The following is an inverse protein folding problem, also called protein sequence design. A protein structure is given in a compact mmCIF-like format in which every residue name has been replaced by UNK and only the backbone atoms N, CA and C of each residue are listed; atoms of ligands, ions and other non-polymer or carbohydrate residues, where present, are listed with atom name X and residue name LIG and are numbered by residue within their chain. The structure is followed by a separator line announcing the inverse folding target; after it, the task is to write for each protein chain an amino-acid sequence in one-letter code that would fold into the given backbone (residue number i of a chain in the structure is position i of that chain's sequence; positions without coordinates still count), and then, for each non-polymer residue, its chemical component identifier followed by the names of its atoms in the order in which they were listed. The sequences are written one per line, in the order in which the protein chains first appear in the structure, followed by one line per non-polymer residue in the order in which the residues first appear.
data_IF_580105139989
#
_entry.id   IF_580105139989
#
_cell.length_a   1.000
_cell.length_b   1.000
_cell.length_c   1.000
_cell.angle_alpha   90.00
_cell.angle_beta   90.00
_cell.angle_gamma   90.00
#
_symmetry.space_group_name_H-M   'P 1'
#
loop_
_entity.id
_entity.type
_entity.pdbx_description
1 polymer ?
#
# COMPACT_ATOMS: atom_id res chain seq x y z
N UNK A 1 6.44 69.17 68.12
CA UNK A 1 5.83 68.25 67.74
C UNK A 1 5.35 68.32 66.02
N UNK A 2 5.62 67.47 65.44
CA UNK A 2 5.59 67.12 63.98
C UNK A 2 5.89 65.79 63.62
N UNK A 3 4.90 65.24 63.31
CA UNK A 3 4.98 63.60 63.53
C UNK A 3 5.10 63.71 61.85
N UNK A 4 6.17 63.10 61.20
CA UNK A 4 6.43 62.32 59.86
C UNK A 4 6.41 60.89 59.52
N UNK A 5 5.15 61.20 58.88
CA UNK A 5 4.70 59.77 58.84
C UNK A 5 5.48 58.95 57.06
N UNK A 6 6.15 58.29 57.31
CA UNK A 6 6.97 57.89 56.52
C UNK A 6 6.11 56.67 55.58
N UNK A 7 5.78 56.35 54.52
CA UNK A 7 4.73 56.18 53.49
C UNK A 7 6.13 54.94 52.89
N UNK A 8 6.24 53.91 53.13
CA UNK A 8 6.86 52.54 52.25
C UNK A 8 5.76 52.43 51.25
N UNK A 9 6.88 52.65 49.97
CA UNK A 9 5.90 52.23 48.71
C UNK A 9 6.52 51.04 48.57
N UNK A 10 6.04 49.81 48.36
CA UNK A 10 6.07 48.48 48.29
C UNK A 10 6.24 48.33 46.53
N UNK A 11 7.22 48.06 45.86
CA UNK A 11 6.80 48.11 44.38
C UNK A 11 7.16 46.74 44.19
N UNK A 12 5.80 46.10 43.53
CA UNK A 12 5.90 44.77 43.46
C UNK A 12 6.37 44.61 42.10
N UNK A 13 7.03 43.67 42.13
CA UNK A 13 7.33 43.56 40.36
C UNK A 13 6.58 42.37 40.05
N UNK A 14 5.47 42.38 38.69
CA UNK A 14 4.73 40.85 38.38
C UNK A 14 5.78 40.58 37.40
N UNK A 15 6.56 39.94 37.98
CA UNK A 15 7.41 38.96 36.63
C UNK A 15 6.53 37.86 36.17
N UNK A 16 5.83 38.71 35.21
CA UNK A 16 5.15 37.70 33.55
C UNK A 16 5.79 36.75 33.06
N UNK A 17 5.95 35.59 34.02
CA UNK A 17 6.52 34.52 32.70
C UNK A 17 5.35 34.27 31.65
N UNK A 18 6.17 34.53 30.47
CA UNK A 18 5.33 34.09 29.47
C UNK A 18 6.10 32.58 29.10
N UNK A 19 5.61 31.65 29.54
CA UNK A 19 5.13 30.58 29.04
C UNK A 19 4.67 30.06 27.20
N UNK A 20 5.82 30.13 26.68
CA UNK A 20 5.27 29.91 25.18
C UNK A 20 5.33 28.46 25.70
N UNK A 21 3.93 28.14 25.58
CA UNK A 21 3.96 26.48 25.07
C UNK A 21 4.32 26.32 23.76
N UNK A 22 5.29 25.64 23.64
CA UNK A 22 5.20 24.63 22.25
C UNK A 22 4.74 23.94 21.74
N UNK A 23 3.08 24.43 21.17
CA UNK A 23 2.25 23.16 20.57
C UNK A 23 3.06 22.26 19.64
N UNK A 24 3.76 21.50 19.92
CA UNK A 24 3.89 20.31 19.74
C UNK A 24 2.50 20.06 18.78
N UNK A 25 2.78 20.48 17.48
CA UNK A 25 1.61 19.95 16.52
C UNK A 25 1.75 18.63 15.86
N UNK A 26 1.07 17.59 16.93
CA UNK A 26 1.20 16.10 16.35
C UNK A 26 0.75 16.07 15.15
N UNK A 27 1.44 15.64 14.39
CA UNK A 27 0.72 15.49 12.90
C UNK A 27 0.33 14.47 13.15
N UNK A 28 -1.14 13.67 13.04
CA UNK A 28 -1.74 12.72 13.41
C UNK A 28 -1.44 11.75 12.18
N UNK A 29 -0.94 10.61 12.28
CA UNK A 29 -0.93 10.07 11.23
C UNK A 29 -1.96 9.64 10.44
N UNK A 30 -2.54 9.61 9.68
CA UNK A 30 -3.22 9.08 8.86
C UNK A 30 -3.03 7.36 8.43
N UNK A 31 -4.39 6.43 9.46
CA UNK A 31 -4.37 5.09 9.52
C UNK A 31 -4.89 4.74 7.94
N UNK A 32 -4.15 3.79 7.78
CA UNK A 32 -4.48 2.91 6.27
C UNK A 32 -4.84 1.83 6.34
N UNK A 33 -4.70 1.14 7.55
CA UNK A 33 -4.94 -0.37 7.53
C UNK A 33 -4.10 -1.01 8.39
N UNK A 34 -3.95 -2.13 8.89
CA UNK A 34 -3.53 -3.19 9.92
C UNK A 34 -2.31 -4.32 9.18
N UNK A 35 -1.49 -4.57 9.97
CA UNK A 35 -1.07 -5.86 9.29
C UNK A 35 -1.57 -6.96 10.09
N UNK A 36 -2.31 -7.95 8.87
CA UNK A 36 -3.27 -9.04 9.36
C UNK A 36 -2.43 -10.18 9.64
N UNK A 37 -1.29 -10.52 8.73
CA UNK A 37 -0.12 -11.61 8.72
C UNK A 37 1.23 -11.32 8.74
N UNK A 38 2.20 -11.47 8.95
CA UNK A 38 3.58 -11.83 9.06
C UNK A 38 4.39 -13.00 8.98
N UNK A 39 5.22 -12.59 7.89
CA UNK A 39 6.16 -14.08 8.25
C UNK A 39 7.51 -13.32 7.70
N UNK A 40 8.58 -13.64 8.61
CA UNK A 40 10.14 -13.60 8.52
C UNK A 40 10.60 -11.89 8.88
N UNK A 41 11.20 -10.81 8.60
CA UNK A 41 11.38 -9.65 8.97
C UNK A 41 10.76 -8.58 8.39
N UNK A 42 9.96 -7.96 8.61
CA UNK A 42 9.23 -6.56 8.02
C UNK A 42 9.15 -5.68 9.07
N UNK A 43 9.59 -4.13 8.37
CA UNK A 43 9.85 -3.40 8.66
C UNK A 43 9.20 -2.16 8.43
N UNK A 44 8.60 -1.00 8.87
CA UNK A 44 8.94 0.57 8.38
C UNK A 44 10.28 0.96 8.56
N UNK A 45 10.94 2.26 8.48
CA UNK A 45 11.85 3.38 8.50
C UNK A 45 12.22 3.27 10.15
N UNK A 46 11.23 3.23 10.92
CA UNK A 46 11.16 3.33 12.26
C UNK A 46 10.91 2.39 13.47
N UNK A 47 10.35 0.90 12.96
CA UNK A 47 9.85 -0.18 13.69
C UNK A 47 9.59 -1.10 12.62
N UNK A 48 9.91 -2.62 13.82
CA UNK A 48 9.69 -3.85 12.99
C UNK A 48 8.51 -4.08 13.19
N UNK A 49 7.48 -4.22 12.31
CA UNK A 49 6.27 -4.91 12.26
C UNK A 49 5.80 -6.20 12.83
N UNK A 50 4.65 -6.27 13.12
CA UNK A 50 4.19 -7.76 13.83
C UNK A 50 2.50 -7.35 13.67
N UNK A 51 2.10 -8.83 13.73
CA UNK A 51 0.67 -8.70 13.31
C UNK A 51 -0.56 -7.78 14.20
N UNK A 52 -1.24 -7.30 13.71
CA UNK A 52 -2.01 -6.34 14.65
C UNK A 52 -1.57 -4.99 14.55
N UNK A 53 -0.50 -4.66 14.15
CA UNK A 53 0.79 -3.04 13.85
C UNK A 53 -0.38 -2.63 13.07
N UNK A 54 -0.68 -0.90 13.34
CA UNK A 54 -1.00 0.05 12.76
C UNK A 54 -0.25 0.13 11.12
N UNK A 55 -0.41 0.66 9.91
CA UNK A 55 -0.07 1.11 8.63
C UNK A 55 -0.56 2.46 8.80
N UNK A 56 0.37 3.42 8.88
CA UNK A 56 -0.30 4.96 8.61
C UNK A 56 0.29 5.47 7.04
N UNK A 57 0.09 6.13 6.40
CA UNK A 57 -0.36 6.88 5.13
C UNK A 57 1.63 7.27 5.13
N UNK A 58 2.17 7.16 4.32
CA UNK A 58 3.43 6.95 3.93
C UNK A 58 5.00 6.67 4.53
N UNK A 59 3.97 5.73 4.99
CA UNK A 59 5.09 4.47 5.80
C UNK A 59 6.03 3.93 4.61
N UNK A 60 7.15 3.59 4.52
CA UNK A 60 7.41 2.45 3.55
C UNK A 60 7.53 1.44 4.15
N UNK A 61 7.21 0.04 3.83
CA UNK A 61 7.20 -1.45 4.34
C UNK A 61 8.39 -1.88 3.92
N UNK A 62 9.08 -2.38 4.00
CA UNK A 62 10.59 -3.27 3.84
C UNK A 62 10.49 -4.93 4.42
N UNK A 63 9.85 -5.90 3.59
CA UNK A 63 10.37 -7.34 3.04
C UNK A 63 11.53 -7.70 3.26
N UNK A 64 12.08 -8.58 4.08
CA UNK A 64 13.54 -8.93 3.74
C UNK A 64 12.92 -9.97 2.96
N UNK A 65 14.72 -11.00 2.86
CA UNK A 65 14.77 -12.25 1.88
C UNK A 65 13.85 -12.94 3.05
N UNK A 66 12.89 -14.14 1.76
CA UNK A 66 11.63 -15.31 2.32
C UNK A 66 11.05 -14.61 3.73
N UNK A 67 10.57 -13.09 3.46
CA UNK A 67 9.61 -12.79 4.17
C UNK A 67 8.66 -12.03 3.36
N UNK A 68 7.83 -11.53 4.57
CA UNK A 68 6.76 -10.78 3.77
C UNK A 68 5.20 -10.56 4.93
N UNK A 69 4.04 -9.93 4.19
CA UNK A 69 3.12 -9.24 5.21
C UNK A 69 2.41 -9.23 4.51
N UNK A 70 0.65 -9.20 4.86
CA UNK A 70 -0.67 -9.27 4.51
C UNK A 70 -1.14 -7.73 5.33
N UNK A 71 -1.28 -6.73 4.56
CA UNK A 71 -2.18 -5.45 5.10
C UNK A 71 -3.40 -6.03 4.90
N UNK A 72 -4.44 -5.69 5.52
CA UNK A 72 -5.87 -4.94 5.51
C UNK A 72 -5.64 -3.94 5.89
N UNK A 73 -6.29 -3.05 4.24
CA UNK A 73 -6.59 -1.57 4.31
C UNK A 73 -8.31 -1.80 4.76
N UNK A 74 -8.33 -0.18 4.87
CA UNK A 74 -9.79 0.11 6.26
C UNK A 74 -11.00 -0.33 4.87
N UNK A 75 -10.43 0.18 3.21
CA UNK A 75 -11.46 -0.07 2.48
C UNK A 75 -11.96 -1.67 1.73
N UNK A 76 -11.34 -2.77 2.81
CA UNK A 76 -11.56 -3.75 3.00
C UNK A 76 -10.78 -4.81 1.60
N UNK A 77 -9.43 -3.56 0.84
CA UNK A 77 -8.61 -4.23 0.15
C UNK A 77 -7.63 -4.98 0.46
N UNK A 78 -7.01 -6.15 0.09
CA UNK A 78 -5.74 -6.64 0.55
C UNK A 78 -4.70 -6.42 -0.18
N UNK A 79 -3.84 -6.23 0.91
CA UNK A 79 -1.86 -6.18 0.19
C UNK A 79 -1.06 -7.38 0.73
N UNK A 80 -0.65 -7.78 0.23
CA UNK A 80 0.37 -8.91 0.40
C UNK A 80 1.93 -8.66 -0.20
N UNK A 81 2.65 -8.05 0.59
CA UNK A 81 4.11 -7.73 0.34
C UNK A 81 4.89 -8.83 0.43
N UNK A 82 5.26 -9.39 -1.11
CA UNK A 82 6.86 -10.28 -1.05
C UNK A 82 7.68 -9.96 -0.24
N UNK A 83 8.56 -11.29 -0.50
CA UNK A 83 9.96 -11.05 -0.56
C UNK A 83 10.89 -9.72 -0.93
N UNK A 84 11.70 -9.54 -0.79
CA UNK A 84 13.10 -8.53 -1.13
C UNK A 84 11.80 -7.34 -1.59
N UNK A 85 10.86 -6.54 -0.61
CA UNK A 85 10.23 -5.76 -1.69
C UNK A 85 10.37 -4.58 -0.56
N UNK A 86 9.67 -3.09 -1.32
CA UNK A 86 9.67 -2.17 -0.64
C UNK A 86 8.74 -1.37 -1.46
N UNK A 87 7.25 -1.00 -0.81
CA UNK A 87 5.94 -0.50 -0.90
C UNK A 87 6.13 0.41 0.04
N UNK A 88 5.16 1.42 -0.68
CA UNK A 88 4.64 2.52 0.14
C UNK A 88 3.32 2.84 -0.12
N UNK A 89 2.89 3.47 0.91
CA UNK A 89 0.98 3.76 0.31
C UNK A 89 1.38 5.48 0.48
N UNK A 90 0.95 6.00 -0.70
CA UNK A 90 1.39 7.27 -1.16
C UNK A 90 0.11 7.99 -1.10
N UNK A 91 -0.88 7.46 -0.76
CA UNK A 91 -2.47 8.15 -1.01
C UNK A 91 -3.38 6.88 -0.53
N UNK A 92 -4.07 7.45 0.58
CA UNK A 92 -5.50 6.47 0.88
C UNK A 92 -6.41 7.90 1.65
N UNK A 93 -7.74 7.81 0.65
CA UNK A 93 -8.54 8.30 0.88
C UNK A 93 -10.29 7.69 0.65
N UNK A 94 -10.60 7.35 2.13
CA UNK A 94 -11.80 6.39 2.30
C UNK A 94 -12.97 7.06 2.90
N UNK A 95 -14.15 7.20 2.42
CA UNK A 95 -15.29 7.74 2.73
C UNK A 95 -16.55 6.17 3.07
N UNK A 96 -16.16 5.54 4.56
CA UNK A 96 -16.73 4.48 4.62
C UNK A 96 -18.64 4.83 4.31
N UNK A 97 -19.10 5.51 4.37
CA UNK A 97 -20.36 5.39 4.52
C UNK A 97 -21.16 5.76 2.19
N UNK A 98 -20.07 5.84 1.64
CA UNK A 98 -20.19 6.11 0.40
C UNK A 98 -19.61 5.24 -0.33
N UNK A 99 -18.42 4.36 0.11
CA UNK A 99 -17.12 3.43 -0.19
C UNK A 99 -17.05 4.41 -1.41
N UNK A 100 -16.65 5.54 -1.88
CA UNK A 100 -15.42 6.31 -2.36
C UNK A 100 -14.49 6.81 -1.51
N UNK A 101 -13.56 6.92 -2.55
CA UNK A 101 -11.87 6.77 -2.32
C UNK A 101 -11.02 7.02 -3.01
N UNK A 102 -9.67 6.30 -2.94
CA UNK A 102 -8.66 6.16 -3.62
C UNK A 102 -7.46 5.79 -3.05
N UNK A 103 -6.80 5.43 -3.74
CA UNK A 103 -5.58 4.63 -3.40
C UNK A 103 -4.59 4.26 -4.14
N UNK A 104 -3.42 5.05 -3.86
CA UNK A 104 -1.97 4.94 -4.38
C UNK A 104 -1.13 4.36 -3.80
N UNK A 105 -0.24 3.06 -4.48
CA UNK A 105 0.86 2.40 -3.72
C UNK A 105 1.98 2.62 -4.75
N UNK A 106 2.91 2.95 -4.19
CA UNK A 106 4.04 2.55 -4.90
C UNK A 106 5.28 1.24 -4.53
N UNK A 107 5.71 0.60 -5.37
CA UNK A 107 6.15 -0.45 -5.01
C UNK A 107 7.95 -0.55 -5.90
N UNK A 108 8.65 -0.13 -5.37
CA UNK A 108 10.03 0.61 -5.43
C UNK A 108 10.37 -0.79 -6.08
N UNK A 109 10.60 -1.95 -5.64
CA UNK A 109 11.07 -3.31 -6.10
C UNK A 109 10.49 -4.00 -5.05
N UNK A 110 10.90 -5.65 -5.61
CA UNK A 110 9.53 -6.50 -4.79
C UNK A 110 8.93 -6.82 -5.67
N UNK A 111 7.96 -7.74 -4.82
CA UNK A 111 6.29 -8.51 -5.32
C UNK A 111 5.27 -7.50 -4.62
N UNK A 112 4.40 -7.07 -5.27
CA UNK A 112 3.02 -6.91 -4.24
C UNK A 112 1.40 -7.68 -5.24
N UNK A 113 1.01 -8.48 -4.53
CA UNK A 113 -0.54 -8.94 -4.71
C UNK A 113 -1.53 -7.95 -4.29
N UNK A 114 -2.48 -7.59 -5.10
CA UNK A 114 -3.62 -6.54 -4.59
C UNK A 114 -4.97 -7.72 -4.77
N UNK A 115 -5.82 -7.89 -4.37
CA UNK A 115 -7.21 -8.29 -3.95
C UNK A 115 -8.17 -6.59 -3.65
N UNK A 116 -8.23 -6.34 -4.54
CA UNK A 116 -9.06 -5.20 -4.57
C UNK A 116 -10.33 -4.81 -3.92
N UNK A 117 -10.58 -4.10 -3.04
CA UNK A 117 -11.44 -3.96 -1.80
C UNK A 117 -13.04 -2.94 -2.29
N UNK A 118 -13.91 -2.13 -1.39
CA UNK A 118 -14.90 -1.59 -2.04
C UNK A 118 -14.40 -0.05 -2.52
N UNK A 119 -13.66 0.46 -2.14
CA UNK A 119 -13.15 1.35 -3.49
C UNK A 119 -13.14 1.32 -4.51
N UNK A 120 -12.47 0.25 -5.45
CA UNK A 120 -11.99 -0.25 -6.46
C UNK A 120 -13.30 -1.02 -6.76
N UNK A 121 -14.10 -1.38 -6.35
CA UNK A 121 -15.10 -2.51 -6.77
C UNK A 121 -16.23 -1.25 -6.96
N UNK A 122 -16.54 -0.29 -6.55
CA UNK A 122 -16.98 0.79 -6.75
C UNK A 122 -16.69 1.77 -7.79
N UNK A 123 -15.59 2.44 -7.72
CA UNK A 123 -15.32 3.40 -9.02
C UNK A 123 -13.94 2.55 -9.59
N UNK A 124 -13.92 1.67 -10.38
CA UNK A 124 -13.19 1.17 -11.78
C UNK A 124 -11.79 2.53 -11.79
N UNK A 125 -10.34 2.14 -11.01
CA UNK A 125 -9.38 3.15 -11.40
C UNK A 125 -9.10 3.84 -10.31
N UNK A 126 -9.81 3.58 -9.33
CA UNK A 126 -9.70 4.52 -8.31
C UNK A 126 -8.41 4.04 -7.56
N UNK A 127 -8.12 2.70 -7.56
CA UNK A 127 -6.59 1.82 -7.47
C UNK A 127 -5.61 1.91 -8.34
N UNK A 128 -3.96 2.69 -7.66
CA UNK A 128 -3.46 2.50 -8.95
C UNK A 128 -1.84 2.36 -7.82
N UNK A 129 -1.98 1.55 -8.56
CA UNK A 129 -0.22 0.75 -7.85
C UNK A 129 1.18 1.48 -9.08
N UNK A 130 2.24 2.36 -8.60
CA UNK A 130 3.06 2.89 -9.48
C UNK A 130 4.29 2.20 -9.34
N UNK A 131 4.77 1.83 -10.09
CA UNK A 131 6.29 0.90 -10.59
C UNK A 131 7.43 1.90 -11.59
N UNK A 132 8.20 1.55 -11.21
CA UNK A 132 9.70 2.20 -11.90
C UNK A 132 9.22 2.49 -13.49
N UNK A 133 8.45 1.10 -14.39
CA UNK A 133 8.67 1.52 -15.21
C UNK A 133 6.89 2.00 -15.94
N UNK A 134 6.08 2.68 -15.05
CA UNK A 134 5.05 2.92 -15.06
C UNK A 134 3.68 2.91 -13.96
N UNK A 135 2.28 2.56 -14.38
CA UNK A 135 1.97 2.19 -13.27
C UNK A 135 0.54 1.30 -14.33
N UNK A 136 -0.18 1.04 -13.10
CA UNK A 136 -1.19 -0.25 -13.03
C UNK A 136 -2.35 0.44 -12.51
N UNK A 137 -3.41 0.37 -13.07
CA UNK A 137 -4.67 0.70 -12.69
C UNK A 137 -5.51 -0.67 -12.39
N UNK A 138 -5.89 -0.57 -11.68
CA UNK A 138 -7.00 -1.94 -10.93
C UNK A 138 -8.69 -1.39 -10.78
N UNK A 139 -9.06 -2.62 -11.90
CA UNK A 139 -10.28 -2.77 -11.59
C UNK A 139 -11.03 -3.15 -11.38
N UNK A 140 -11.35 -3.57 -9.67
CA UNK A 140 -11.97 -4.90 -9.10
C UNK A 140 -11.61 -6.21 -9.24
N UNK A 141 -9.94 -6.13 -9.21
CA UNK A 141 -10.02 -7.89 -9.00
C UNK A 141 -8.43 -8.06 -8.09
N UNK A 142 -8.25 -9.49 -8.44
CA UNK A 142 -7.06 -9.57 -7.88
C UNK A 142 -5.68 -10.09 -8.67
N UNK A 143 -4.48 -9.45 -8.29
CA UNK A 143 -3.40 -9.16 -9.69
C UNK A 143 -2.41 -9.06 -8.40
N UNK A 144 -0.97 -9.54 -9.27
CA UNK A 144 0.14 -9.60 -8.50
C UNK A 144 1.00 -9.08 -9.87
N UNK A 145 1.76 -8.16 -9.05
CA UNK A 145 3.42 -7.33 -10.02
C UNK A 145 4.28 -7.90 -9.37
N UNK A 146 5.65 -8.17 -9.81
CA UNK A 146 7.05 -8.32 -9.81
C UNK A 146 7.53 -7.00 -10.11
N UNK A 147 8.02 -6.16 -9.36
CA UNK A 147 9.39 -5.31 -9.96
C UNK A 147 10.63 -5.57 -9.62
N UNK A 148 11.51 -5.56 -10.65
CA UNK A 148 12.78 -6.48 -10.43
C UNK A 148 13.51 -5.35 -11.75
N UNK A 149 14.77 -4.99 -11.40
CA UNK A 149 15.76 -4.01 -12.13
C UNK A 149 15.33 -3.47 -13.63
N UNK A 150 15.02 -2.67 -13.98
CA UNK A 150 14.02 -2.41 -15.26
C UNK A 150 13.44 -2.94 -15.84
N UNK A 151 12.05 -3.72 -14.98
CA UNK A 151 11.54 -4.78 -15.70
C UNK A 151 10.53 -4.76 -14.87
N UNK A 152 8.92 -4.88 -14.80
CA UNK A 152 7.93 -4.93 -13.95
C UNK A 152 7.27 -5.89 -14.60
N UNK A 153 6.73 -7.00 -14.08
CA UNK A 153 6.23 -8.00 -14.83
C UNK A 153 4.53 -8.44 -13.81
N UNK A 154 3.50 -8.12 -14.66
CA UNK A 154 1.83 -7.98 -14.11
C UNK A 154 0.78 -8.95 -14.40
N UNK A 155 0.84 -9.79 -13.71
CA UNK A 155 0.22 -10.71 -13.63
C UNK A 155 -1.75 -10.34 -13.33
N UNK A 156 -2.52 -10.90 -13.79
CA UNK A 156 -4.30 -11.02 -13.57
C UNK A 156 -4.53 -12.04 -12.81
N UNK A 157 -4.69 -12.58 -11.68
CA UNK A 157 -5.58 -13.34 -10.83
C UNK A 157 -6.75 -13.81 -11.40
N UNK A 158 -7.81 -12.95 -11.29
CA UNK A 158 -9.28 -12.88 -11.52
C UNK A 158 -9.94 -12.05 -10.43
N UNK A 159 -10.93 -12.30 -10.83
CA UNK A 159 -12.09 -12.22 -11.55
C UNK A 159 -11.80 -11.27 -13.22
N UNK A 160 -11.66 -11.89 -13.95
CA UNK A 160 -11.50 -11.68 -15.58
C UNK A 160 -13.31 -11.45 -16.23
N UNK A 161 -13.25 -10.69 -17.30
CA UNK A 161 -13.86 -11.40 -17.96
C UNK A 161 -14.54 -12.56 -18.36
N UNK A 162 -15.92 -13.05 -18.63
CA UNK A 162 -16.21 -14.32 -18.79
C UNK A 162 -16.06 -15.00 -17.38
N UNK A 163 -15.70 -14.61 -16.63
CA UNK A 163 -16.83 -15.88 -15.37
C UNK A 163 -17.43 -16.08 -15.04
N UNK A 164 -17.61 -17.20 -14.98
CA UNK A 164 -18.46 -18.15 -14.88
C UNK A 164 -19.67 -18.06 -13.00
N UNK A 165 -19.25 -17.65 -12.60
CA UNK A 165 -19.59 -16.85 -11.29
C UNK A 165 -20.59 -15.92 -10.96
N UNK A 166 -20.73 -15.11 -12.12
CA UNK A 166 -21.52 -13.83 -12.17
C UNK A 166 -20.75 -12.67 -11.33
N UNK A 167 -19.91 -13.04 -11.02
CA UNK A 167 -18.60 -11.64 -10.57
C UNK A 167 -18.52 -10.67 -11.77
N UNK A 168 -18.71 -9.36 -10.94
CA UNK A 168 -18.25 -8.33 -11.48
C UNK A 168 -16.94 -8.55 -12.24
N UNK A 169 -16.40 -8.20 -13.79
CA UNK A 169 -15.60 -8.53 -14.23
C UNK A 169 -14.71 -7.00 -13.91
N UNK A 170 -13.31 -7.98 -13.45
CA UNK A 170 -12.37 -7.61 -13.34
C UNK A 170 -11.06 -7.27 -14.54
N UNK A 171 -10.36 -6.16 -14.22
CA UNK A 171 -9.15 -6.17 -15.07
C UNK A 171 -8.01 -5.35 -14.73
N UNK A 172 -7.15 -5.38 -15.07
CA UNK A 172 -5.96 -4.65 -14.94
C UNK A 172 -4.92 -3.92 -15.88
N UNK A 173 -5.08 -2.59 -15.71
CA UNK A 173 -4.36 -1.29 -16.96
C UNK A 173 -3.27 -1.48 -16.62
N UNK A 174 -2.22 -2.19 -17.46
CA UNK A 174 -1.01 -1.57 -17.39
C UNK A 174 -0.45 -0.63 -18.31
N UNK A 175 0.24 0.31 -17.99
CA UNK A 175 0.61 1.61 -18.53
C UNK A 175 1.60 2.57 -18.23
N UNK A 176 2.25 2.91 -19.43
CA UNK A 176 3.31 3.94 -19.52
C UNK A 176 3.39 5.28 -20.15
N UNK A 177 3.86 6.24 -20.45
CA UNK A 177 3.98 7.59 -21.03
C UNK A 177 4.13 6.76 -22.97
N UNK A 178 4.37 5.63 -23.53
CA UNK A 178 4.60 5.05 -24.55
C UNK A 178 3.40 4.35 -25.11
N UNK A 179 2.84 4.18 -23.75
CA UNK A 179 1.39 2.95 -24.87
C UNK A 179 0.83 2.37 -23.00
N UNK A 180 -0.11 1.68 -23.39
CA UNK A 180 -0.94 0.61 -22.12
C UNK A 180 -1.59 -0.47 -22.92
N UNK A 181 -1.55 -1.63 -21.76
CA UNK A 181 -2.21 -2.95 -22.09
C UNK A 181 -2.93 -3.34 -20.91
N UNK A 182 -4.49 -4.20 -21.85
CA UNK A 182 -5.45 -4.08 -20.68
C UNK A 182 -4.88 -5.73 -20.27
N UNK A 183 -5.07 -6.57 -18.65
CA UNK A 183 -5.26 -7.70 -18.93
C UNK A 183 -6.97 -7.57 -18.22
N UNK A 184 -7.55 -8.16 -18.85
CA UNK A 184 -8.98 -8.88 -18.79
C UNK A 184 -9.12 -10.09 -18.71
N UNK A 185 -8.44 -10.95 -19.04
CA UNK A 185 -8.45 -12.68 -18.73
C UNK A 185 -7.61 -13.27 -17.71
N UNK A 186 -8.17 -13.75 -16.91
CA UNK A 186 -7.75 -14.69 -15.86
C UNK A 186 -6.21 -15.37 -16.13
N UNK A 187 -5.18 -15.23 -15.34
CA UNK A 187 -4.16 -15.66 -15.54
C UNK A 187 -3.24 -15.13 -17.25
N UNK A 188 -3.64 -13.96 -17.50
CA UNK A 188 -3.14 -12.73 -18.32
C UNK A 188 -2.13 -12.41 -17.95
N UNK A 189 -1.07 -12.03 -18.23
CA UNK A 189 0.20 -11.30 -17.92
C UNK A 189 1.12 -10.37 -18.40
N UNK A 190 1.83 -8.78 -18.47
CA UNK A 190 2.11 -8.28 -19.46
C UNK A 190 4.02 -7.70 -18.74
N UNK A 191 4.52 -7.66 -19.48
CA UNK A 191 6.09 -6.96 -19.29
C UNK A 191 5.97 -5.58 -19.37
N UNK A 192 6.17 -5.14 -18.81
CA UNK A 192 6.72 -2.89 -18.62
C UNK A 192 8.44 -2.80 -18.90
N UNK A 193 9.12 -2.57 -19.25
CA UNK A 193 10.28 -1.97 -19.27
C UNK A 193 10.22 -0.50 -19.57
N UNK A 194 11.33 0.38 -18.72
CA UNK A 194 11.66 1.48 -19.16
C UNK A 194 11.82 1.85 -20.69
N UNK A 195 11.39 3.11 -21.71
CA UNK A 195 11.56 3.28 -22.77
C UNK A 195 10.86 2.29 -23.82
N UNK A 196 9.86 1.49 -23.39
CA UNK A 196 9.21 0.83 -24.73
C UNK A 196 7.67 0.75 -23.84
N UNK A 197 6.87 0.90 -24.84
CA UNK A 197 5.38 0.45 -24.18
C UNK A 197 5.54 -1.14 -24.04
N UNK A 198 4.30 -1.54 -22.91
CA UNK A 198 3.92 -2.67 -22.22
C UNK A 198 3.70 -3.41 -23.24
N UNK A 199 4.08 -4.58 -23.02
CA UNK A 199 3.92 -6.18 -24.18
C UNK A 199 2.97 -5.93 -23.78
N UNK A 200 2.26 -6.78 -25.05
CA UNK A 200 0.84 -7.14 -25.09
C UNK A 200 0.50 -8.60 -23.84
N UNK A 201 -0.51 -8.44 -23.70
CA UNK A 201 -1.49 -8.95 -22.91
C UNK A 201 -1.49 -10.76 -23.58
N UNK A 202 -0.71 -11.93 -22.48
CA UNK A 202 -0.31 -13.27 -22.86
C UNK A 202 -0.62 -13.91 -21.83
N UNK A 203 -1.43 -15.25 -22.25
CA UNK A 203 -1.05 -16.25 -20.83
C UNK A 203 -0.56 -16.67 -20.15
N UNK A 204 0.09 -16.66 -18.97
CA UNK A 204 1.17 -16.89 -18.12
C UNK A 204 1.34 -18.41 -18.44
N UNK A 205 3.32 -18.62 -18.37
CA UNK A 205 3.49 -20.03 -18.84
C UNK A 205 3.30 -20.62 -16.90
N UNK A 206 3.76 -22.07 -17.10
CA UNK A 206 4.15 -22.74 -15.83
C UNK A 206 5.22 -22.06 -14.84
N UNK A 207 6.08 -21.77 -16.08
CA UNK A 207 7.20 -21.39 -15.40
C UNK A 207 7.56 -20.04 -14.87
N UNK A 208 6.55 -19.07 -15.03
CA UNK A 208 6.46 -17.21 -14.95
C UNK A 208 5.29 -17.55 -14.07
N UNK A 209 4.45 -18.80 -13.69
CA UNK A 209 3.91 -18.74 -12.54
C UNK A 209 5.00 -19.16 -11.42
N UNK A 210 5.45 -19.84 -11.62
CA UNK A 210 5.93 -20.52 -10.54
C UNK A 210 6.98 -19.36 -9.77
N UNK A 211 7.45 -18.54 -11.02
CA UNK A 211 8.10 -16.94 -10.31
C UNK A 211 7.17 -16.10 -9.65
N UNK A 212 6.38 -16.28 -9.88
CA UNK A 212 4.94 -15.06 -9.27
C UNK A 212 4.87 -15.81 -7.93
N UNK A 213 4.65 -16.94 -7.83
CA UNK A 213 3.92 -18.24 -6.41
C UNK A 213 5.17 -17.90 -5.20
N UNK A 214 6.86 -17.95 -6.07
CA UNK A 214 8.12 -17.64 -5.27
C UNK A 214 8.18 -16.19 -4.51
N UNK A 215 8.06 -15.10 -4.66
CA UNK A 215 7.81 -13.99 -4.61
C UNK A 215 6.98 -14.02 -3.37
N UNK A 216 5.70 -15.05 -3.18
CA UNK A 216 5.10 -15.54 -1.98
C UNK A 216 4.87 -16.34 -1.12
N UNK A 217 6.04 -16.88 -1.41
CA UNK A 217 6.46 -18.11 -0.68
C UNK A 217 5.60 -18.20 0.98
N UNK A 218 6.27 -16.98 1.73
CA UNK A 218 6.00 -16.48 2.72
C UNK A 218 4.28 -17.31 3.15
N UNK A 219 3.65 -16.85 2.38
CA UNK A 219 1.87 -16.71 2.46
C UNK A 219 1.29 -18.09 2.03
N UNK A 220 2.18 -19.16 1.64
CA UNK A 220 1.67 -20.22 0.83
C UNK A 220 1.14 -21.08 2.32
N UNK A 221 -0.49 -20.95 2.05
CA UNK A 221 -0.68 -21.65 3.26
C UNK A 221 0.11 -23.16 2.88
N UNK A 222 0.26 -23.54 4.65
CA UNK A 222 0.66 -24.75 4.59
C UNK A 222 -0.68 -25.92 3.79
N UNK A 223 -0.47 -26.74 2.53
CA UNK A 223 -1.02 -27.71 2.18
C UNK A 223 -1.57 -28.70 3.62
N UNK A 224 -2.56 -28.36 4.06
CA UNK A 224 -3.32 -29.12 5.48
C UNK A 224 -2.94 -30.89 4.48
N UNK A 225 -2.18 -31.62 5.36
CA UNK A 225 -1.35 -32.80 4.06
C UNK A 225 -2.75 -33.67 5.45
N UNK A 226 -3.83 -34.31 3.80
CA UNK A 226 -4.69 -34.66 4.47
C UNK A 226 -4.60 -36.28 5.27
N UNK A 227 -4.39 -36.09 6.53
CA UNK A 227 -3.86 -37.47 7.70
C UNK A 227 -4.79 -38.71 7.13
#
# INVERSE_FOLDING_TARGET
MKKILSTFLTLILLFSANTNAEETLSIEKQLVGIVGAISGTVKTETRELKAGDKIYLNETIYAGVSSGTQILLLDQSTFTVGEDSEVVMDTFVFDPDTNDGKIVASVKQGSLKVISGLISKKNPDSLTVKVPEGTLGSRGTEFQTIVSKGKTDTLLIGPGKNNSLGMRPGAVLVGNSLGQTLLDNPYSMASMTKNRAPGQAKKITKNQLKKFNKKMKAFRVAKLSPD
#
